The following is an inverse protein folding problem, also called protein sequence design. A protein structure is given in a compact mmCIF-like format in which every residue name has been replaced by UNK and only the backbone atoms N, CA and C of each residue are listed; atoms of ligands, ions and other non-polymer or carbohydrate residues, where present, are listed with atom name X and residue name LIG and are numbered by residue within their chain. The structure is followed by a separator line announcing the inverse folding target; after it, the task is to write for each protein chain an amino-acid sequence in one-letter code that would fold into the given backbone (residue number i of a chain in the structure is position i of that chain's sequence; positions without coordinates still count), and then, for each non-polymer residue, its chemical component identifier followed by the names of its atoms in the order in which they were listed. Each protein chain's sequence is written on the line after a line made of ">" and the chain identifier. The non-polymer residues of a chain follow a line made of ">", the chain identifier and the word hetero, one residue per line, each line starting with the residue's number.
data_IF_672357356247
#
_entry.id   IF_672357356247
#
_cell.length_a   1.000
_cell.length_b   1.000
_cell.length_c   1.000
_cell.angle_alpha   90.00
_cell.angle_beta   90.00
_cell.angle_gamma   90.00
#
_symmetry.space_group_name_H-M   'P 1'
#
loop_
_entity.id
_entity.type
_entity.pdbx_description
1 polymer ?
#
# COMPACT_ATOMS: atom_id res chain seq x y z
N UNK A 1 53.95 -12.33 -37.92
CA UNK A 1 54.43 -12.00 -37.16
C UNK A 1 54.47 -10.60 -36.89
N UNK A 2 54.36 -9.92 -35.37
CA UNK A 2 53.68 -11.20 -34.15
C UNK A 2 52.73 -10.18 -33.64
N UNK A 3 51.65 -10.61 -32.91
CA UNK A 3 51.31 -10.17 -31.44
C UNK A 3 50.61 -8.82 -31.37
N UNK A 4 49.24 -8.52 -31.04
CA UNK A 4 48.52 -7.80 -30.45
C UNK A 4 47.46 -8.55 -29.69
N UNK A 5 47.65 -9.18 -28.13
CA UNK A 5 46.70 -9.68 -27.46
C UNK A 5 45.49 -8.60 -26.87
N UNK A 6 44.50 -9.08 -27.61
CA UNK A 6 42.93 -8.49 -26.44
C UNK A 6 42.68 -9.36 -25.20
N UNK A 7 43.07 -8.25 -24.34
CA UNK A 7 42.75 -8.88 -22.54
C UNK A 7 41.81 -7.85 -22.29
N UNK A 8 40.41 -8.72 -21.74
CA UNK A 8 39.58 -8.48 -20.91
C UNK A 8 39.61 -6.82 -20.18
N UNK A 9 37.87 -6.50 -20.68
CA UNK A 9 37.35 -6.06 -19.40
C UNK A 9 35.88 -5.77 -20.04
N UNK A 10 34.81 -6.52 -20.06
CA UNK A 10 33.59 -6.06 -19.25
C UNK A 10 33.03 -5.45 -18.32
N UNK A 11 33.25 -3.99 -18.32
CA UNK A 11 32.46 -3.27 -17.05
C UNK A 11 31.34 -3.53 -17.46
N UNK A 12 30.69 -4.16 -15.91
CA UNK A 12 29.29 -4.41 -16.29
C UNK A 12 28.55 -3.03 -15.60
N UNK A 13 27.81 -1.93 -16.77
CA UNK A 13 27.60 -1.11 -16.64
C UNK A 13 26.07 -1.70 -15.19
N UNK A 14 26.54 -1.10 -13.93
CA UNK A 14 25.41 -1.03 -13.15
C UNK A 14 24.33 -0.44 -12.99
N UNK A 15 23.10 -0.36 -13.25
CA UNK A 15 21.82 0.28 -13.61
C UNK A 15 21.84 1.16 -12.39
N UNK A 16 21.51 2.14 -12.46
CA UNK A 16 21.67 2.94 -10.86
C UNK A 16 20.41 3.09 -10.63
N UNK A 17 20.27 3.03 -9.47
CA UNK A 17 18.72 3.24 -8.75
C UNK A 17 18.05 4.36 -9.33
N UNK A 18 17.32 3.84 -10.19
CA UNK A 18 16.02 5.07 -10.61
C UNK A 18 15.45 5.48 -9.34
N UNK A 19 15.67 6.79 -8.41
CA UNK A 19 14.63 6.86 -7.47
C UNK A 19 14.94 7.91 -6.50
N UNK A 20 15.90 9.20 -7.02
CA UNK A 20 16.32 9.85 -6.21
C UNK A 20 16.29 11.69 -7.01
N UNK A 21 15.45 11.94 -6.62
CA UNK A 21 15.52 13.54 -7.07
C UNK A 21 16.69 14.60 -7.25
N UNK A 22 17.20 15.27 -8.25
CA UNK A 22 18.66 16.13 -8.04
C UNK A 22 18.82 16.90 -6.77
N UNK A 23 17.68 17.27 -6.35
CA UNK A 23 17.65 17.82 -4.95
C UNK A 23 17.83 17.30 -3.85
N UNK A 24 17.48 16.06 -3.41
CA UNK A 24 18.17 15.20 -2.60
C UNK A 24 19.69 14.59 -2.41
N UNK A 25 19.80 14.30 -3.87
CA UNK A 25 21.15 14.17 -4.63
C UNK A 25 22.50 15.37 -4.05
N UNK A 26 21.48 16.47 -4.21
CA UNK A 26 22.33 17.63 -3.65
C UNK A 26 22.66 17.84 -1.92
N UNK A 27 21.49 17.37 -1.38
CA UNK A 27 21.62 17.54 0.11
C UNK A 27 22.05 16.19 0.60
N UNK A 28 22.92 15.17 0.07
CA UNK A 28 23.86 14.31 0.49
C UNK A 28 25.20 14.98 0.11
N UNK A 29 25.28 15.28 -1.43
CA UNK A 29 26.22 16.25 -1.43
C UNK A 29 26.71 17.33 -0.43
N UNK A 30 26.05 18.66 -0.03
CA UNK A 30 26.16 19.51 0.97
C UNK A 30 26.19 18.93 2.61
N UNK A 31 26.08 18.53 3.08
CA UNK A 31 26.09 17.64 4.79
C UNK A 31 27.41 17.26 5.39
N UNK A 32 28.47 17.31 4.28
CA UNK A 32 29.80 16.21 4.32
C UNK A 32 29.81 15.35 5.39
N UNK A 33 28.35 14.47 5.24
CA UNK A 33 28.09 13.09 5.47
C UNK A 33 29.35 12.48 4.25
N UNK A 34 30.14 11.48 4.34
CA UNK A 34 30.86 10.81 3.66
C UNK A 34 29.91 9.98 3.09
N UNK A 35 30.63 9.51 1.90
CA UNK A 35 30.21 8.02 1.74
C UNK A 35 29.95 7.04 2.54
N UNK A 36 28.73 6.29 2.20
CA UNK A 36 28.10 5.52 3.45
C UNK A 36 28.69 4.76 3.73
N UNK A 37 29.59 5.03 5.16
CA UNK A 37 30.12 4.48 6.54
C UNK A 37 29.01 3.58 7.14
N UNK A 38 29.13 2.10 7.07
CA UNK A 38 28.83 1.50 7.27
C UNK A 38 28.25 1.58 8.67
N UNK A 39 27.09 0.79 9.21
CA UNK A 39 26.58 1.16 10.60
C UNK A 39 27.51 0.43 11.74
N UNK A 40 27.20 0.78 12.96
CA UNK A 40 28.11 0.31 13.72
C UNK A 40 28.42 -1.57 14.07
N UNK A 41 28.27 -2.07 13.93
CA UNK A 41 27.73 -3.67 13.36
C UNK A 41 29.08 -4.55 13.03
N UNK A 42 29.50 -3.44 11.90
CA UNK A 42 30.93 -3.78 11.59
C UNK A 42 31.83 -3.79 12.40
N UNK A 43 31.60 -4.31 13.85
CA UNK A 43 32.69 -5.11 14.79
C UNK A 43 32.66 -6.12 15.09
N UNK A 44 33.28 -7.24 14.68
CA UNK A 44 33.42 -8.94 14.83
C UNK A 44 33.45 -8.46 16.20
N UNK A 45 32.92 -10.05 16.81
CA UNK A 45 32.75 -10.14 17.94
C UNK A 45 31.31 -10.08 18.86
N UNK A 46 30.73 -10.91 18.88
CA UNK A 46 30.04 -10.94 19.76
C UNK A 46 30.51 -12.20 20.86
N UNK A 47 30.84 -11.49 22.02
CA UNK A 47 31.19 -12.39 22.93
C UNK A 47 30.31 -12.54 23.71
N UNK A 48 30.18 -14.15 23.69
CA UNK A 48 29.06 -15.20 24.47
C UNK A 48 29.15 -15.19 25.86
N UNK A 49 28.22 -14.54 26.56
CA UNK A 49 27.94 -14.73 28.16
C UNK A 49 26.24 -14.26 28.81
N UNK A 50 25.76 -13.90 28.03
CA UNK A 50 24.66 -13.76 28.75
C UNK A 50 23.21 -13.49 27.84
N UNK A 51 22.51 -14.71 27.65
CA UNK A 51 21.17 -14.85 27.06
C UNK A 51 20.45 -14.28 26.70
N UNK A 52 20.29 -14.03 25.19
CA UNK A 52 19.29 -13.76 24.22
C UNK A 52 19.22 -14.71 23.13
N UNK A 53 17.95 -15.77 22.26
CA UNK A 53 18.07 -16.12 21.02
C UNK A 53 17.65 -14.86 20.35
N UNK A 54 18.41 -14.89 19.50
CA UNK A 54 18.11 -13.17 18.27
C UNK A 54 17.33 -13.37 17.16
N UNK A 55 16.72 -14.84 17.11
CA UNK A 55 16.60 -15.19 15.37
C UNK A 55 14.73 -13.69 15.36
N UNK A 56 14.01 -13.83 16.96
CA UNK A 56 12.50 -13.02 17.10
C UNK A 56 13.65 -11.79 17.03
N UNK A 57 14.16 -11.06 16.81
CA UNK A 57 14.31 -9.64 16.73
C UNK A 57 15.14 -9.06 14.98
N UNK A 58 15.20 -10.42 14.45
CA UNK A 58 15.56 -10.21 12.91
C UNK A 58 14.20 -9.83 11.85
N UNK A 59 13.11 -9.83 12.28
CA UNK A 59 11.85 -8.98 11.98
C UNK A 59 11.47 -7.92 12.28
N UNK A 60 12.44 -7.37 13.37
CA UNK A 60 12.39 -5.85 13.99
C UNK A 60 12.70 -4.54 13.18
N UNK A 61 13.35 -4.76 12.12
CA UNK A 61 13.50 -3.35 11.07
C UNK A 61 13.05 -3.26 9.91
N UNK A 62 12.16 -4.27 9.25
CA UNK A 62 12.19 -4.40 7.63
C UNK A 62 11.36 -3.51 7.14
N UNK A 63 11.99 -3.00 5.41
CA UNK A 63 11.58 -3.00 4.45
C UNK A 63 11.85 -3.67 3.06
N UNK A 64 10.80 -4.24 2.63
CA UNK A 64 11.15 -3.49 0.91
C UNK A 64 9.37 -3.62 0.58
N UNK A 65 8.93 -2.51 -0.22
CA UNK A 65 7.70 -1.97 -0.39
C UNK A 65 7.47 -2.73 -1.89
N UNK A 66 6.41 -3.53 -1.71
CA UNK A 66 5.47 -4.23 -2.74
C UNK A 66 5.66 -3.83 -4.34
N UNK A 67 6.27 -2.78 -4.45
CA UNK A 67 6.00 -1.73 -5.83
C UNK A 67 6.96 -2.87 -6.74
N UNK A 68 6.16 -3.16 -8.06
CA UNK A 68 7.05 -3.75 -9.18
C UNK A 68 7.30 -2.76 -10.07
N UNK A 69 8.78 -3.17 -11.05
CA UNK A 69 9.37 -2.45 -11.99
C UNK A 69 7.79 -3.05 -13.09
N UNK A 70 7.35 -1.71 -13.66
CA UNK A 70 6.06 -1.10 -14.27
C UNK A 70 4.75 -1.08 -13.98
N UNK A 71 4.94 -0.85 -12.66
CA UNK A 71 3.58 -0.45 -11.37
C UNK A 71 3.54 0.94 -12.16
N UNK A 72 2.01 0.81 -12.56
CA UNK A 72 1.46 2.03 -12.93
C UNK A 72 0.31 2.88 -11.47
N UNK A 73 -0.06 3.81 -11.21
CA UNK A 73 -1.16 4.22 -10.88
C UNK A 73 -2.65 3.78 -11.71
N UNK A 74 -3.31 3.13 -10.59
CA UNK A 74 -4.98 3.17 -10.74
C UNK A 74 -5.59 3.66 -10.51
N UNK A 75 -5.51 4.53 -9.92
CA UNK A 75 -6.20 6.45 -8.92
C UNK A 75 -5.35 7.57 -10.09
N UNK A 76 -5.91 8.74 -10.46
CA UNK A 76 -6.10 9.30 -11.53
C UNK A 76 -4.63 10.71 -10.97
N UNK A 77 -3.88 10.60 -11.55
CA UNK A 77 -2.53 11.59 -10.86
C UNK A 77 -3.48 12.86 -10.14
N UNK A 78 -4.83 13.53 -11.19
CA UNK A 78 -5.43 14.63 -10.67
C UNK A 78 -6.28 14.16 -9.15
N UNK A 79 -6.50 12.52 -8.95
CA UNK A 79 -7.44 12.28 -7.38
C UNK A 79 -6.39 12.27 -6.51
N UNK A 80 -5.17 11.80 -6.72
CA UNK A 80 -3.55 11.58 -5.88
C UNK A 80 -3.13 13.25 -5.56
N UNK A 81 -3.67 14.63 -6.17
CA UNK A 81 -3.11 15.70 -6.11
C UNK A 81 -2.64 15.84 -4.54
N UNK A 82 -2.14 16.24 -3.98
CA UNK A 82 -1.86 16.91 -3.17
C UNK A 82 -2.09 18.60 -2.72
N UNK A 83 -2.55 19.05 -1.65
CA UNK A 83 -2.66 20.26 -1.92
C UNK A 83 -1.55 21.07 -1.93
N UNK A 84 -0.34 21.01 -0.61
CA UNK A 84 0.62 21.26 -0.57
C UNK A 84 1.56 21.09 -1.43
N UNK A 85 1.38 19.96 -2.59
CA UNK A 85 2.65 20.21 -3.95
C UNK A 85 1.31 20.09 -5.11
N UNK A 86 2.17 20.70 -6.42
CA UNK A 86 1.46 21.07 -7.49
C UNK A 86 2.26 19.31 -8.61
N UNK A 87 1.53 18.56 -9.45
CA UNK A 87 2.02 17.76 -10.10
C UNK A 87 2.56 19.15 -11.60
N UNK A 88 3.70 17.75 -11.96
CA UNK A 88 4.71 19.16 -12.84
C UNK A 88 3.04 19.32 -14.15
N UNK A 89 3.17 20.54 -14.78
CA UNK A 89 2.06 20.60 -16.28
C UNK A 89 2.30 19.25 -16.92
N UNK A 90 1.13 18.62 -17.75
CA UNK A 90 1.13 17.60 -18.97
C UNK A 90 1.13 16.60 -17.90
N UNK A 91 1.42 16.44 -16.50
CA UNK A 91 1.32 14.98 -15.93
C UNK A 91 0.35 13.95 -16.46
N UNK A 92 0.58 12.95 -16.82
CA UNK A 92 -0.53 11.97 -17.33
C UNK A 92 -1.67 11.63 -16.12
N UNK A 93 -2.64 10.87 -16.04
CA UNK A 93 -3.24 10.42 -15.41
C UNK A 93 -2.88 8.98 -14.71
N UNK A 94 -2.08 8.27 -15.47
CA UNK A 94 -1.44 7.54 -15.11
C UNK A 94 -0.01 7.41 -15.54
N UNK A 95 0.84 7.41 -14.47
CA UNK A 95 2.21 7.24 -14.61
C UNK A 95 2.53 6.29 -13.71
N UNK A 96 4.12 5.48 -14.33
CA UNK A 96 4.77 5.05 -13.62
C UNK A 96 5.24 5.08 -11.98
N UNK A 97 5.78 4.22 -10.97
CA UNK A 97 5.80 4.28 -9.84
C UNK A 97 7.32 5.41 -9.85
N UNK A 98 8.54 5.10 -10.33
CA UNK A 98 9.27 6.19 -10.15
C UNK A 98 8.81 7.61 -10.43
N UNK A 99 7.62 7.86 -11.60
CA UNK A 99 7.20 9.41 -10.89
C UNK A 99 6.36 9.73 -9.70
N UNK A 100 6.01 8.79 -9.20
CA UNK A 100 5.26 9.05 -7.76
C UNK A 100 6.00 9.26 -6.99
N UNK A 101 7.34 8.16 -7.08
CA UNK A 101 7.81 8.32 -6.36
C UNK A 101 8.82 9.74 -5.82
N UNK A 102 9.06 10.48 -7.20
CA UNK A 102 9.72 11.78 -7.45
C UNK A 102 8.73 12.77 -6.83
N UNK A 103 7.40 12.19 -7.15
CA UNK A 103 6.73 13.77 -6.46
C UNK A 103 6.45 13.67 -5.06
N UNK A 104 6.64 12.32 -4.27
CA UNK A 104 6.42 12.48 -3.21
C UNK A 104 7.66 13.09 -2.29
N UNK A 105 8.77 12.80 -2.77
CA UNK A 105 9.92 13.33 -2.88
C UNK A 105 9.79 15.24 -2.94
N UNK A 106 9.95 15.39 -4.23
CA UNK A 106 9.99 16.28 -4.36
C UNK A 106 8.73 17.45 -3.47
N UNK A 107 7.60 16.91 -3.13
CA UNK A 107 6.62 17.38 -2.14
C UNK A 107 7.26 17.31 -0.64
N UNK A 108 8.22 16.48 -0.05
CA UNK A 108 8.93 16.36 1.17
C UNK A 108 10.08 17.50 1.14
N UNK A 109 10.85 17.77 0.07
CA UNK A 109 11.35 19.02 -0.12
C UNK A 109 11.36 19.94 -0.11
N UNK A 110 10.13 20.49 -0.85
CA UNK A 110 9.17 21.78 -1.17
C UNK A 110 8.31 22.24 0.12
N UNK A 111 8.50 21.28 0.85
CA UNK A 111 7.80 21.78 2.13
C UNK A 111 8.63 21.43 3.46
N UNK A 112 9.88 21.80 2.93
CA UNK A 112 10.78 21.35 4.19
C UNK A 112 10.97 20.34 5.37
N UNK A 113 10.03 19.31 4.81
CA UNK A 113 10.11 17.94 6.07
C UNK A 113 11.43 17.36 5.56
N UNK A 114 11.88 17.26 4.89
CA UNK A 114 13.29 16.37 4.78
C UNK A 114 14.37 16.32 6.21
N UNK A 115 14.33 17.85 6.36
CA UNK A 115 15.28 18.10 7.24
C UNK A 115 14.81 17.37 9.04
N UNK A 116 13.31 16.98 9.14
CA UNK A 116 12.80 16.55 10.14
C UNK A 116 12.61 14.73 9.90
N UNK A 117 13.66 14.28 8.70
CA UNK A 117 13.30 12.61 8.59
C UNK A 117 14.72 12.26 8.74
N UNK A 118 14.23 10.93 9.79
CA UNK A 118 15.90 10.42 9.84
C UNK A 118 15.97 8.78 9.14
N UNK A 119 16.41 9.00 8.07
CA UNK A 119 16.57 7.90 7.12
C UNK A 119 17.68 6.99 7.49
N UNK A 120 17.61 5.70 6.42
CA UNK A 120 18.39 4.22 7.19
C UNK A 120 18.06 3.30 7.70
N UNK A 121 17.13 3.02 7.41
CA UNK A 121 16.82 1.69 7.92
C UNK A 121 16.40 0.91 7.50
N UNK A 122 16.46 -0.48 6.33
CA UNK A 122 16.74 -1.39 5.56
C UNK A 122 16.17 -2.67 6.08
N UNK A 123 15.91 -3.33 4.99
CA UNK A 123 16.05 -5.35 4.63
C UNK A 123 15.75 -5.54 3.03
N UNK A 124 17.15 -6.53 2.86
CA UNK A 124 18.36 -5.89 1.74
C UNK A 124 18.23 -6.69 0.45
N UNK A 125 17.05 -7.98 -0.05
CA UNK A 125 16.72 -8.21 -1.36
C UNK A 125 15.15 -8.70 -1.55
N UNK A 126 15.26 -8.32 -2.77
CA UNK A 126 14.33 -8.45 -4.23
C UNK A 126 15.18 -8.66 -5.34
N UNK A 127 14.79 -9.70 -5.98
CA UNK A 127 15.35 -9.94 -6.91
C UNK A 127 14.37 -10.65 -7.90
N UNK A 128 14.62 -10.28 -9.37
CA UNK A 128 14.13 -10.67 -9.92
C UNK A 128 14.53 -11.87 -11.31
N UNK A 129 15.01 -12.90 -11.02
CA UNK A 129 15.51 -14.08 -11.74
C UNK A 129 14.56 -14.28 -13.30
N UNK A 130 15.07 -13.98 -13.88
CA UNK A 130 14.26 -14.39 -15.14
C UNK A 130 13.39 -13.52 -15.82
N UNK A 131 13.15 -12.94 -17.16
CA UNK A 131 12.33 -11.84 -17.94
C UNK A 131 11.36 -12.59 -18.72
N UNK A 132 10.90 -13.38 -18.34
CA UNK A 132 9.84 -13.88 -19.00
C UNK A 132 9.01 -14.24 -18.50
N UNK A 133 7.82 -14.16 -19.17
CA UNK A 133 6.26 -14.46 -18.68
C UNK A 133 6.33 -15.73 -18.64
N UNK A 134 5.48 -16.37 -17.39
CA UNK A 134 5.13 -17.74 -17.38
C UNK A 134 4.68 -18.37 -18.41
N UNK A 135 4.81 -19.24 -19.21
CA UNK A 135 4.22 -19.46 -20.78
C UNK A 135 2.73 -20.30 -20.10
N UNK A 136 2.36 -20.40 -18.99
CA UNK A 136 0.90 -20.39 -18.39
C UNK A 136 0.79 -19.67 -17.19
N UNK A 137 -0.22 -18.95 -17.05
CA UNK A 137 -0.64 -18.63 -15.82
C UNK A 137 -2.28 -19.09 -15.16
N UNK A 138 -2.14 -19.26 -14.06
CA UNK A 138 -3.42 -19.52 -13.65
C UNK A 138 -3.93 -18.43 -12.24
N UNK A 139 -5.00 -18.00 -12.93
CA UNK A 139 -5.57 -17.33 -11.20
C UNK A 139 -6.78 -17.64 -10.51
N UNK A 140 -6.43 -18.45 -9.71
CA UNK A 140 -7.54 -18.88 -9.09
C UNK A 140 -7.67 -17.35 -7.83
N UNK A 141 -9.01 -17.19 -8.02
CA UNK A 141 -9.76 -16.51 -6.14
C UNK A 141 -11.23 -16.81 -6.11
N UNK A 142 -11.22 -16.15 -5.10
CA UNK A 142 -12.47 -16.41 -4.45
C UNK A 142 -13.65 -15.83 -4.81
N UNK A 143 -13.58 -15.58 -5.61
CA UNK A 143 -15.11 -15.10 -6.37
C UNK A 143 -15.46 -13.44 -5.69
N UNK A 144 -14.14 -12.64 -5.42
CA UNK A 144 -14.22 -11.43 -4.67
C UNK A 144 -15.02 -10.51 -5.22
N UNK A 145 -15.67 -9.41 -4.57
CA UNK A 145 -16.02 -7.71 -5.57
C UNK A 145 -14.96 -7.55 -6.23
N UNK A 146 -13.48 -7.73 -5.37
CA UNK A 146 -12.45 -7.27 -6.20
C UNK A 146 -11.62 -8.12 -7.34
N UNK A 147 -11.82 -9.34 -7.54
CA UNK A 147 -11.41 -10.20 -8.66
C UNK A 147 -11.45 -9.11 -9.80
N UNK A 148 -10.79 -9.05 -10.43
CA UNK A 148 -10.22 -8.44 -12.10
C UNK A 148 -11.16 -9.19 -13.23
N UNK A 149 -11.87 -8.75 -14.09
CA UNK A 149 -12.68 -9.47 -15.20
C UNK A 149 -11.72 -10.48 -16.33
N UNK A 150 -12.31 -11.74 -16.48
CA UNK A 150 -11.46 -12.76 -17.11
C UNK A 150 -10.95 -11.47 -18.53
N UNK A 151 -11.59 -10.82 -19.20
CA UNK A 151 -11.50 -9.97 -20.04
C UNK A 151 -9.73 -9.01 -20.13
N UNK A 152 -9.43 -8.58 -18.29
CA UNK A 152 -8.32 -8.08 -17.78
C UNK A 152 -6.96 -8.96 -17.47
N UNK A 153 -7.43 -10.34 -18.08
CA UNK A 153 -6.16 -10.81 -17.54
C UNK A 153 -5.51 -10.94 -19.14
N UNK A 154 -4.44 -10.95 -19.14
CA UNK A 154 -3.36 -11.47 -20.13
C UNK A 154 -3.59 -12.36 -20.93
N UNK A 155 -3.40 -12.47 -21.77
CA UNK A 155 -3.94 -13.97 -22.89
C UNK A 155 -3.45 -15.31 -22.47
N UNK A 156 -2.23 -15.49 -22.15
CA UNK A 156 -1.33 -16.75 -21.12
C UNK A 156 -2.49 -16.24 -19.77
N UNK A 157 -3.20 -16.26 -19.61
CA UNK A 157 -3.59 -16.23 -18.05
C UNK A 157 -4.95 -16.88 -18.28
N UNK A 158 -5.51 -18.20 -17.36
CA UNK A 158 -6.81 -18.50 -17.22
C UNK A 158 -7.33 -18.63 -15.67
N UNK A 159 -8.45 -18.00 -15.85
CA UNK A 159 -8.86 -18.18 -14.72
C UNK A 159 -9.76 -19.49 -14.61
N UNK A 160 -9.62 -19.82 -12.93
CA UNK A 160 -10.00 -21.23 -12.68
C UNK A 160 -10.41 -20.62 -11.54
N UNK A 161 -10.89 -22.62 -10.49
CA UNK A 161 -12.11 -22.19 -9.51
C UNK A 161 -11.17 -21.79 -8.35
N UNK A 162 -11.39 -21.83 -7.22
CA UNK A 162 -10.44 -21.80 -5.97
C UNK A 162 -10.30 -22.73 -5.51
N UNK A 163 -9.07 -22.75 -4.81
CA UNK A 163 -7.51 -23.93 -4.53
C UNK A 163 -8.64 -24.23 -3.19
N UNK A 164 -8.64 -25.53 -2.98
CA UNK A 164 -8.84 -26.03 -2.48
C UNK A 164 -7.92 -27.08 -1.05
N UNK A 165 -6.99 -27.11 -1.86
CA UNK A 165 -5.70 -27.48 -0.99
C UNK A 165 -4.57 -27.63 -2.07
N UNK A 166 -3.04 -27.78 -1.53
CA UNK A 166 -2.27 -28.17 -1.78
C UNK A 166 -1.98 -30.03 -1.43
N UNK A 167 -1.71 -30.31 -2.88
CA UNK A 167 -1.30 -32.15 -2.28
C UNK A 167 0.16 -32.33 -1.40
N UNK A 168 0.41 -33.29 -0.67
CA UNK A 168 1.96 -33.93 -0.31
C UNK A 168 2.60 -33.58 -1.46
N UNK A 169 3.96 -32.90 -0.75
CA UNK A 169 5.03 -32.44 -1.55
C UNK A 169 5.70 -34.09 -1.66
N UNK A 170 6.35 -35.16 -2.94
CA UNK A 170 6.47 -35.73 -2.94
C UNK A 170 8.44 -35.96 -2.46
N UNK A 171 8.87 -34.78 -2.63
CA UNK A 171 10.37 -34.70 -2.49
C UNK A 171 10.15 -33.05 -1.33
N UNK A 172 11.35 -32.89 -0.94
CA UNK A 172 11.60 -31.40 -0.15
C UNK A 172 12.65 -31.14 -0.50
N UNK A 173 13.65 -31.87 -1.66
CA UNK A 173 14.52 -31.26 -2.11
C UNK A 173 14.64 -29.88 -3.15
N UNK A 174 15.83 -29.37 -3.25
CA UNK A 174 16.22 -28.21 -3.96
C UNK A 174 15.71 -28.58 -5.00
N UNK A 175 14.78 -27.39 -5.83
CA UNK A 175 14.42 -27.65 -7.36
C UNK A 175 15.56 -26.94 -8.36
N UNK A 176 15.81 -27.13 -9.77
CA UNK A 176 16.23 -25.93 -10.52
C UNK A 176 15.25 -25.31 -11.18
N UNK A 177 15.18 -24.05 -11.71
CA UNK A 177 14.05 -23.22 -12.42
C UNK A 177 13.43 -23.79 -13.46
N UNK A 178 13.62 -25.25 -13.81
CA UNK A 178 12.95 -26.01 -14.97
C UNK A 178 12.42 -27.24 -14.85
N UNK A 179 12.31 -27.61 -13.06
CA UNK A 179 11.41 -28.47 -12.26
C UNK A 179 10.24 -28.05 -11.69
N UNK A 180 9.42 -29.00 -11.86
CA UNK A 180 8.09 -28.25 -11.38
C UNK A 180 8.23 -28.65 -9.84
N UNK A 181 7.42 -28.02 -9.02
CA UNK A 181 7.16 -28.34 -7.47
C UNK A 181 6.37 -30.02 -7.64
N UNK A 182 7.06 -30.51 -6.66
CA UNK A 182 6.73 -32.00 -6.88
C UNK A 182 5.50 -32.71 -6.22
N UNK A 183 4.77 -31.53 -6.25
CA UNK A 183 2.99 -32.03 -5.88
C UNK A 183 2.17 -31.10 -7.02
N UNK A 184 0.79 -30.87 -6.22
CA UNK A 184 0.17 -30.27 -7.15
C UNK A 184 -1.11 -29.47 -6.29
N UNK A 185 -2.43 -28.60 -7.21
CA UNK A 185 -2.96 -28.06 -6.86
C UNK A 185 -4.56 -28.72 -6.64
N UNK A 186 -5.49 -28.92 -5.82
CA UNK A 186 -6.66 -29.18 -5.81
C UNK A 186 -7.48 -28.11 -5.66
N UNK A 187 -8.41 -28.02 -6.73
CA UNK A 187 -9.06 -26.91 -7.15
C UNK A 187 -10.57 -27.20 -6.26
N UNK A 188 -11.37 -26.24 -6.01
CA UNK A 188 -12.67 -26.38 -5.39
C UNK A 188 -13.56 -27.42 -6.21
N UNK A 189 -13.74 -27.44 -7.21
CA UNK A 189 -14.40 -28.57 -8.19
C UNK A 189 -13.70 -29.78 -8.87
N UNK A 190 -12.91 -29.81 -7.51
CA UNK A 190 -11.61 -31.61 -7.67
C UNK A 190 -10.79 -31.23 -8.82
N UNK A 191 -10.69 -30.77 -9.62
CA UNK A 191 -9.49 -30.58 -10.47
C UNK A 191 -8.26 -30.37 -9.56
N UNK A 192 -7.08 -31.56 -10.71
CA UNK A 192 -5.91 -31.15 -9.94
C UNK A 192 -4.93 -30.49 -11.11
N UNK A 193 -4.66 -29.40 -10.24
CA UNK A 193 -3.35 -28.49 -11.60
C UNK A 193 -2.08 -29.16 -10.95
N UNK A 194 -1.60 -30.06 -12.33
CA UNK A 194 0.35 -30.48 -12.14
C UNK A 194 1.07 -29.64 -13.02
N UNK A 195 2.08 -29.75 -12.62
CA UNK A 195 3.39 -29.54 -13.62
C UNK A 195 3.61 -27.97 -13.23
N UNK A 196 3.25 -27.18 -11.81
CA UNK A 196 3.46 -26.25 -11.28
C UNK A 196 5.01 -25.49 -11.07
N UNK A 197 5.49 -24.51 -11.54
CA UNK A 197 6.95 -24.20 -11.33
C UNK A 197 7.05 -23.36 -9.98
N UNK A 198 5.95 -22.23 -9.78
CA UNK A 198 5.68 -21.32 -8.92
C UNK A 198 4.30 -21.21 -8.60
N UNK A 199 4.03 -21.08 -7.40
CA UNK A 199 3.34 -20.56 -6.79
C UNK A 199 3.05 -19.23 -6.23
N UNK A 200 2.34 -18.52 -6.47
CA UNK A 200 2.32 -16.97 -6.40
C UNK A 200 1.01 -16.47 -5.37
N UNK A 201 1.09 -16.08 -3.72
CA UNK A 201 0.59 -15.62 -2.97
C UNK A 201 0.16 -14.20 -3.56
N UNK A 202 -1.45 -13.51 -3.79
CA UNK A 202 -1.59 -12.53 -4.25
C UNK A 202 -2.82 -12.04 -3.60
N UNK A 203 -2.91 -12.58 -2.07
CA UNK A 203 -4.04 -12.45 -1.27
C UNK A 203 -4.49 -11.32 -0.12
N UNK A 204 -3.69 -10.48 -0.62
CA UNK A 204 -3.45 -9.01 0.31
C UNK A 204 -2.63 -9.33 1.83
N UNK A 205 -2.74 -8.02 2.59
CA UNK A 205 -2.14 -8.15 4.04
C UNK A 205 -2.78 -8.00 4.90
N UNK A 206 -1.86 -8.43 6.09
CA UNK A 206 -2.97 -8.17 7.65
C UNK A 206 -2.31 -6.73 7.98
N UNK A 207 -3.05 -6.43 8.30
CA UNK A 207 -2.97 -4.85 9.43
C UNK A 207 -2.15 -5.45 10.84
N UNK A 208 -1.28 -4.74 11.29
CA UNK A 208 -0.11 -5.14 12.49
C UNK A 208 0.69 -3.80 12.58
N UNK A 209 0.79 -4.00 14.33
CA UNK A 209 1.33 -2.81 14.97
C UNK A 209 1.95 -3.26 15.47
N UNK A 210 3.51 -3.90 15.53
CA UNK A 210 4.37 -4.90 15.83
C UNK A 210 5.20 -4.05 17.05
N UNK A 211 4.85 -2.82 17.22
CA UNK A 211 5.68 -1.80 17.92
C UNK A 211 4.44 -1.43 19.28
N UNK A 212 3.18 -1.83 18.82
CA UNK A 212 2.21 -1.75 19.98
C UNK A 212 1.68 -3.11 20.33
N UNK A 213 2.80 -4.11 20.96
CA UNK A 213 2.19 -5.41 21.22
C UNK A 213 1.22 -5.59 22.30
N UNK A 214 1.30 -4.70 23.14
CA UNK A 214 -0.08 -4.48 24.25
C UNK A 214 -1.22 -3.80 23.91
N UNK A 215 -1.29 -3.36 22.91
CA UNK A 215 -2.50 -3.27 21.69
C UNK A 215 -2.88 -4.69 20.97
N UNK A 216 -2.29 -5.69 21.04
CA UNK A 216 -2.85 -7.06 20.27
C UNK A 216 -3.47 -7.75 21.16
N UNK A 217 -4.53 -8.38 20.50
CA UNK A 217 -4.92 -10.01 21.18
C UNK A 217 -4.95 -10.60 19.50
N UNK A 218 -3.90 -11.38 19.27
CA UNK A 218 -4.35 -11.81 18.04
C UNK A 218 -4.65 -13.25 18.23
N UNK A 219 -5.33 -13.77 19.35
CA UNK A 219 -6.05 -14.97 19.52
C UNK A 219 -7.76 -14.62 19.28
N UNK A 220 -7.95 -13.68 19.44
CA UNK A 220 -9.66 -13.23 19.65
C UNK A 220 -9.73 -12.91 18.41
N UNK A 221 -11.24 -13.10 18.03
CA UNK A 221 -11.62 -12.81 16.33
C UNK A 221 -12.57 -11.13 16.50
N UNK A 222 -12.03 -10.42 15.37
CA UNK A 222 -12.46 -9.12 15.18
C UNK A 222 -13.62 -8.41 16.02
N UNK A 223 -14.88 -10.02 16.25
CA UNK A 223 -15.93 -9.82 17.19
C UNK A 223 -15.61 -9.06 18.60
N UNK A 224 -14.76 -9.89 19.15
CA UNK A 224 -14.51 -9.92 20.41
C UNK A 224 -13.44 -9.38 21.23
N UNK A 225 -12.95 -8.28 20.16
CA UNK A 225 -12.25 -7.18 20.83
C UNK A 225 -12.87 -6.17 21.60
N UNK A 226 -11.84 -6.06 22.67
CA UNK A 226 -12.14 -5.42 23.71
C UNK A 226 -11.64 -3.73 23.29
N UNK A 227 -11.87 -2.76 24.56
CA UNK A 227 -12.28 -1.31 23.75
C UNK A 227 -10.63 -0.56 23.72
N UNK A 228 -9.69 -1.58 23.64
CA UNK A 228 -8.28 -1.02 24.20
C UNK A 228 -7.52 -1.56 23.09
N UNK A 229 -8.01 -3.00 22.53
CA UNK A 229 -7.26 -3.60 21.82
C UNK A 229 -7.36 -3.19 20.15
N UNK A 230 -6.45 -3.28 19.55
CA UNK A 230 -6.17 -2.40 18.21
C UNK A 230 -5.93 -3.14 17.33
N UNK A 231 -5.41 -4.08 17.33
CA UNK A 231 -5.22 -5.40 16.17
C UNK A 231 -5.47 -7.02 16.58
N UNK A 232 -6.66 -8.01 16.07
CA UNK A 232 -6.57 -8.95 16.17
C UNK A 232 -6.23 -9.79 15.28
N UNK A 233 -6.81 -10.69 14.68
CA UNK A 233 -6.56 -11.60 12.85
C UNK A 233 -5.90 -10.74 12.20
N UNK A 234 -5.59 -9.49 12.43
CA UNK A 234 -5.50 -8.51 11.23
C UNK A 234 -6.24 -8.16 10.47
N UNK A 235 -7.81 -7.83 10.70
CA UNK A 235 -8.36 -7.74 9.26
C UNK A 235 -8.85 -6.15 9.48
N UNK A 236 -8.94 -5.39 10.62
CA UNK A 236 -9.41 -4.59 10.76
C UNK A 236 -8.53 -3.76 12.11
N UNK A 237 -8.23 -2.73 11.62
CA UNK A 237 -7.53 -1.91 13.28
C UNK A 237 -8.61 -1.07 13.83
N UNK A 238 -9.13 -1.84 15.41
CA UNK A 238 -10.20 -1.62 15.90
C UNK A 238 -9.94 0.06 16.89
N UNK A 239 -11.15 0.32 17.62
CA UNK A 239 -11.01 1.29 18.64
C UNK A 239 -10.35 3.31 18.04
N UNK A 240 -10.21 3.27 16.23
CA UNK A 240 -9.91 4.51 16.06
C UNK A 240 -11.66 5.25 16.05
N UNK A 241 -11.42 6.20 16.17
CA UNK A 241 -12.78 7.36 16.24
C UNK A 241 -11.97 7.99 14.63
N UNK A 242 -12.90 7.91 13.42
CA UNK A 242 -12.87 8.61 12.01
C UNK A 242 -11.75 7.84 11.54
N UNK A 243 -11.21 6.34 11.79
CA UNK A 243 -9.65 5.93 11.35
C UNK A 243 -8.27 6.54 12.03
N UNK A 244 -8.69 7.58 12.78
CA UNK A 244 -7.66 8.40 12.89
C UNK A 244 -6.92 8.40 14.32
N UNK A 245 -7.93 8.82 15.30
CA UNK A 245 -7.52 8.67 16.68
C UNK A 245 -8.21 7.55 17.78
N UNK A 246 -7.01 7.14 18.20
CA UNK A 246 -7.13 5.64 19.31
C UNK A 246 -8.24 6.20 20.67
N UNK A 247 -9.18 5.92 20.37
CA UNK A 247 -10.42 6.34 21.11
C UNK A 247 -10.01 6.45 22.65
N UNK A 248 -8.98 5.15 23.61
CA UNK A 248 -8.80 5.60 24.65
C UNK A 248 -8.11 6.52 24.82
N UNK A 249 -6.70 6.73 24.08
CA UNK A 249 -6.00 7.75 24.35
C UNK A 249 -5.82 8.30 22.96
N UNK A 250 -6.34 9.82 22.50
CA UNK A 250 -6.32 10.51 21.34
C UNK A 250 -4.89 11.05 21.40
N UNK A 251 -3.72 10.69 22.20
CA UNK A 251 -2.79 11.53 21.82
C UNK A 251 -2.29 10.43 20.92
N UNK A 252 -2.72 8.68 20.86
CA UNK A 252 -1.77 8.72 19.85
C UNK A 252 -2.83 8.42 18.84
N UNK A 253 -2.17 8.77 17.33
CA UNK A 253 -3.35 8.88 16.16
C UNK A 253 -2.49 8.32 14.72
N UNK A 254 -3.35 7.90 14.11
CA UNK A 254 -2.82 6.98 12.96
C UNK A 254 -3.60 8.05 11.53
N UNK A 255 -2.65 7.86 10.60
CA UNK A 255 -2.92 8.16 9.13
C UNK A 255 -2.56 6.92 7.97
N UNK A 256 -3.13 6.96 7.35
CA UNK A 256 -3.31 5.59 6.18
C UNK A 256 -4.12 4.55 6.21
N UNK A 257 -4.89 4.37 7.45
CA UNK A 257 -6.10 3.63 7.93
C UNK A 257 -6.93 2.88 6.72
N UNK A 258 -7.99 4.12 6.57
CA UNK A 258 -8.86 3.67 4.94
C UNK A 258 -8.44 2.95 3.43
N UNK A 259 -9.11 2.52 2.85
CA UNK A 259 -8.62 1.88 1.33
C UNK A 259 -10.01 2.00 0.94
N UNK A 260 -9.82 1.89 -0.41
CA UNK A 260 -10.69 1.90 -1.83
C UNK A 260 -10.68 3.89 -1.61
N UNK A 261 -9.49 4.76 -1.50
CA UNK A 261 -9.11 5.67 -1.52
C UNK A 261 -8.21 6.64 -2.23
N UNK A 262 -8.39 7.52 -2.57
CA UNK A 262 -7.27 8.84 -3.52
C UNK A 262 -6.29 8.59 -2.22
N UNK A 263 -5.43 7.99 -1.98
CA UNK A 263 -4.51 7.63 -0.89
C UNK A 263 -3.84 9.16 -0.64
N UNK A 264 -3.08 10.22 -1.04
CA UNK A 264 -2.24 10.94 -1.22
C UNK A 264 -3.03 12.25 -0.38
N UNK A 265 -4.31 12.66 -1.54
CA UNK A 265 -5.03 13.73 -1.15
C UNK A 265 -5.76 13.44 0.11
N UNK A 266 -6.41 11.91 0.54
CA UNK A 266 -7.15 11.94 1.69
C UNK A 266 -6.08 12.28 2.63
N UNK A 267 -4.65 11.33 2.67
CA UNK A 267 -4.32 11.54 3.85
C UNK A 267 -3.63 12.63 4.13
N UNK A 268 -3.63 13.21 3.37
CA UNK A 268 -3.30 15.34 3.89
C UNK A 268 -4.29 15.49 4.47
N UNK A 269 -5.78 15.43 4.68
CA UNK A 269 -6.92 15.67 5.47
C UNK A 269 -6.82 14.83 6.34
N UNK A 270 -6.38 13.88 6.60
CA UNK A 270 -6.26 13.39 8.27
C UNK A 270 -5.08 13.89 8.63
N UNK A 271 -3.89 14.08 8.07
CA UNK A 271 -2.81 14.74 8.59
C UNK A 271 -3.23 16.72 8.89
N UNK A 272 -3.79 17.50 8.22
CA UNK A 272 -4.93 18.41 8.99
C UNK A 272 -5.71 18.40 10.04
N UNK A 273 -6.18 17.48 9.77
CA UNK A 273 -6.92 16.34 11.30
C UNK A 273 -6.10 16.58 12.72
N UNK A 274 -5.29 15.84 12.22
CA UNK A 274 -4.43 15.44 13.23
C UNK A 274 -3.97 16.83 13.83
N UNK A 275 -3.01 17.21 13.18
CA UNK A 275 -2.76 18.40 13.04
C UNK A 275 -2.89 19.82 13.89
N UNK A 276 -4.37 19.70 13.62
CA UNK A 276 -5.45 20.95 14.46
C UNK A 276 -6.00 20.70 15.68
N UNK A 277 -6.12 19.09 15.75
CA UNK A 277 -6.47 18.47 17.01
C UNK A 277 -5.13 18.80 18.43
N UNK A 278 -4.04 18.10 17.80
CA UNK A 278 -2.52 18.29 18.68
C UNK A 278 -2.23 19.41 18.95
N UNK A 279 -2.56 20.94 17.66
CA UNK A 279 -2.31 22.13 18.15
C UNK A 279 -3.35 22.81 19.15
N UNK A 280 -4.63 21.94 19.60
CA UNK A 280 -5.31 22.63 20.23
C UNK A 280 -6.28 23.87 19.50
N UNK A 281 -6.29 23.72 18.19
CA UNK A 281 -7.14 25.23 17.67
C UNK A 281 -8.67 24.45 17.15
N UNK A 282 -8.54 22.69 17.30
CA UNK A 282 -9.50 22.18 17.37
C UNK A 282 -9.66 20.93 18.61
N UNK A 283 -10.95 20.62 18.31
CA UNK A 283 -11.22 19.70 19.62
C UNK A 283 -12.12 18.37 18.96
N UNK A 284 -11.76 17.16 19.96
CA UNK A 284 -12.78 16.00 19.53
C UNK A 284 -13.48 16.21 20.38
N UNK A 285 -14.31 15.29 20.50
CA UNK A 285 -15.51 15.08 21.39
C UNK A 285 -15.51 14.16 22.18
N UNK A 286 -16.37 14.05 23.42
CA UNK A 286 -15.99 13.30 24.67
C UNK A 286 -15.52 12.03 24.33
N UNK A 287 -14.99 11.00 25.02
CA UNK A 287 -14.73 9.85 24.77
C UNK A 287 -16.02 8.80 24.73
N UNK A 288 -17.08 9.27 24.83
CA UNK A 288 -18.47 8.35 25.02
C UNK A 288 -18.73 8.57 23.68
N UNK A 289 -18.47 10.01 23.63
CA UNK A 289 -19.63 10.32 21.74
C UNK A 289 -18.52 10.07 20.90
N UNK A 290 -17.40 9.79 20.91
CA UNK A 290 -16.30 8.70 20.05
C UNK A 290 -16.32 7.45 20.27
N UNK A 291 -17.21 6.82 21.41
CA UNK A 291 -17.59 5.16 21.74
C UNK A 291 -18.85 5.17 21.14
N UNK A 292 -19.80 5.67 21.21
CA UNK A 292 -21.29 5.75 20.07
C UNK A 292 -21.11 5.92 18.60
N UNK A 293 -20.14 7.21 18.26
CA UNK A 293 -19.94 6.98 16.83
C UNK A 293 -19.35 5.55 15.83
N UNK A 294 -18.03 5.07 16.93
CA UNK A 294 -17.49 3.82 16.63
C UNK A 294 -18.57 2.78 16.51
N UNK A 295 -19.67 2.40 17.89
CA UNK A 295 -20.36 1.40 18.06
C UNK A 295 -21.41 1.54 16.68
N UNK A 296 -21.99 2.75 16.36
CA UNK A 296 -23.05 2.88 15.26
C UNK A 296 -22.12 2.40 13.67
N UNK A 297 -20.99 2.94 13.80
CA UNK A 297 -20.04 2.13 12.23
C UNK A 297 -19.83 0.95 12.44
N UNK A 298 -19.69 0.23 13.47
CA UNK A 298 -19.55 -1.51 13.97
C UNK A 298 -21.05 -1.78 13.57
N UNK A 299 -21.78 -1.33 13.87
CA UNK A 299 -23.29 -1.96 13.80
C UNK A 299 -23.57 -1.56 12.18
N UNK A 300 -23.48 -0.63 11.34
CA UNK A 300 -23.52 -0.16 10.06
C UNK A 300 -22.83 -1.33 9.12
N UNK A 301 -21.41 -1.57 9.57
CA UNK A 301 -20.65 -1.69 8.39
C UNK A 301 -19.83 -3.26 8.78
N UNK A 302 -20.35 -3.77 9.92
CA UNK A 302 -19.72 -4.85 10.55
C UNK A 302 -18.34 -4.67 10.67
N UNK A 303 -17.76 -5.71 11.54
CA UNK A 303 -15.97 -5.72 11.62
C UNK A 303 -15.69 -6.58 10.93
N UNK A 304 -14.31 -6.33 10.38
CA UNK A 304 -13.74 -7.07 9.05
C UNK A 304 -13.06 -6.15 7.89
N UNK A 305 -13.06 -6.94 6.87
CA UNK A 305 -12.30 -6.29 5.57
C UNK A 305 -13.04 -5.07 5.20
N UNK A 306 -13.80 -5.05 5.23
CA UNK A 306 -15.03 -3.61 4.59
C UNK A 306 -14.96 -2.59 5.73
N UNK A 307 -14.25 -2.63 7.06
CA UNK A 307 -15.04 -1.66 7.84
C UNK A 307 -14.04 -0.34 7.41
N UNK A 308 -12.85 0.05 7.16
CA UNK A 308 -12.08 1.19 6.31
C UNK A 308 -12.29 1.25 5.10
N UNK A 309 -13.07 0.68 4.47
CA UNK A 309 -13.31 0.56 3.09
C UNK A 309 -14.31 2.21 2.89
N UNK A 310 -13.75 2.48 1.83
CA UNK A 310 -14.79 4.02 1.85
C UNK A 310 -15.58 4.10 0.11
N UNK A 311 -15.31 3.00 -0.49
CA UNK A 311 -15.58 2.51 -1.40
C UNK A 311 -17.13 2.64 -1.84
N UNK A 312 -18.20 2.81 -0.53
CA UNK A 312 -19.62 3.09 -0.49
C UNK A 312 -19.79 4.70 -1.81
N UNK A 313 -20.97 4.84 -2.14
CA UNK A 313 -21.37 6.01 -2.75
C UNK A 313 -20.73 7.12 -1.96
N UNK A 314 -20.39 8.06 -2.54
CA UNK A 314 -20.02 8.79 -1.96
C UNK A 314 -18.81 8.82 -0.43
N UNK A 315 -18.04 7.62 0.22
CA UNK A 315 -17.65 7.66 1.05
C UNK A 315 -16.56 8.14 1.18
N UNK A 316 -15.83 8.53 0.84
CA UNK A 316 -14.39 9.76 0.29
C UNK A 316 -14.93 11.18 0.75
N UNK A 317 -16.12 11.47 -0.44
CA UNK A 317 -16.46 12.77 -0.11
C UNK A 317 -17.21 13.02 1.33
N UNK A 318 -17.80 12.14 2.12
CA UNK A 318 -18.46 12.80 3.02
C UNK A 318 -17.41 12.34 3.79
N UNK A 319 -15.91 11.32 4.06
CA UNK A 319 -15.04 11.14 5.14
C UNK A 319 -13.78 12.66 4.84
N UNK A 320 -13.86 13.17 3.95
CA UNK A 320 -13.14 14.66 3.63
C UNK A 320 -14.12 15.63 4.37
N UNK A 321 -15.66 15.56 4.10
CA UNK A 321 -16.18 16.41 4.70
C UNK A 321 -16.13 16.63 5.80
N UNK A 322 -16.08 15.11 6.98
CA UNK A 322 -16.12 15.13 8.45
C UNK A 322 -14.46 16.05 8.69
N UNK A 323 -13.83 15.77 8.34
CA UNK A 323 -12.31 16.36 8.38
C UNK A 323 -12.12 17.35 8.25
N UNK A 324 -12.93 18.04 7.12
CA UNK A 324 -12.96 19.55 7.37
C UNK A 324 -13.44 20.42 8.46
N UNK A 325 -14.43 19.53 8.40
CA UNK A 325 -15.44 19.46 9.55
C UNK A 325 -14.86 19.93 11.02
N UNK A 326 -13.36 19.25 11.15
CA UNK A 326 -12.80 19.09 12.32
C UNK A 326 -11.93 20.41 12.12
N UNK A 327 -11.62 20.41 11.10
CA UNK A 327 -10.43 21.78 10.42
C UNK A 327 -10.68 22.84 10.73
N UNK A 328 -12.00 23.17 10.35
CA UNK A 328 -12.74 24.74 10.24
C UNK A 328 -13.56 24.93 11.91
N UNK A 329 -13.49 24.09 13.35
CA UNK A 329 -13.76 24.54 13.88
C UNK A 329 -13.06 25.86 14.26
N UNK A 330 -14.32 26.87 15.06
CA UNK A 330 -13.98 27.85 15.71
C UNK A 330 -13.56 29.27 14.19
N UNK A 331 -13.13 28.54 13.16
CA UNK A 331 -12.51 29.31 11.98
C UNK A 331 -13.00 30.76 11.06
N UNK A 332 -12.63 31.47 10.77
CA UNK A 332 -13.70 32.80 10.09
C UNK A 332 -13.42 31.95 8.75
N UNK A 333 -14.34 32.68 8.11
CA UNK A 333 -15.06 32.22 6.69
C UNK A 333 -13.99 32.35 5.86
N UNK A 334 -13.05 33.23 5.68
CA UNK A 334 -12.00 33.70 4.56
C UNK A 334 -10.56 32.67 5.69
N UNK A 335 -10.78 31.85 6.11
CA UNK A 335 -9.89 31.08 6.51
C UNK A 335 -10.20 29.30 6.89
N UNK A 336 -11.35 28.99 6.34
CA UNK A 336 -11.13 27.55 6.15
C UNK A 336 -11.05 26.93 5.00
N UNK A 337 -10.53 25.59 5.58
CA UNK A 337 -9.95 24.71 4.24
C UNK A 337 -11.09 24.11 3.36
N UNK A 338 -10.96 23.88 2.24
CA UNK A 338 -11.94 23.68 1.85
C UNK A 338 -11.69 21.88 1.43
N UNK A 339 -12.93 21.27 1.16
CA UNK A 339 -12.58 20.02 0.75
C UNK A 339 -11.91 19.69 -0.83
N UNK A 340 -11.96 18.13 -1.55
CA UNK A 340 -11.63 17.90 -2.79
C UNK A 340 -11.38 19.24 -3.57
N UNK A 341 -10.85 19.20 -4.49
CA UNK A 341 -10.89 20.29 -5.66
C UNK A 341 -11.38 19.73 -6.79
N UNK A 342 -12.05 20.95 -7.77
CA UNK A 342 -12.77 20.67 -8.36
C UNK A 342 -12.06 19.92 -9.78
N UNK A 343 -10.67 19.69 -10.07
CA UNK A 343 -10.22 18.72 -11.03
C UNK A 343 -10.49 17.74 -10.37
N UNK A 344 -10.03 17.33 -9.33
CA UNK A 344 -10.58 16.26 -8.30
C UNK A 344 -11.84 15.84 -8.19
N UNK A 345 -12.34 16.27 -8.23
CA UNK A 345 -14.33 16.18 -8.75
C UNK A 345 -14.28 15.77 -10.37
N UNK A 346 -13.77 16.48 -11.06
CA UNK A 346 -14.04 15.94 -12.52
C UNK A 346 -13.14 14.87 -12.88
N UNK A 347 -12.32 14.46 -12.03
CA UNK A 347 -11.23 13.05 -12.04
C UNK A 347 -11.95 12.25 -11.51
N UNK A 348 -12.79 12.01 -10.65
CA UNK A 348 -13.52 10.88 -9.69
C UNK A 348 -15.05 10.67 -10.63
N UNK A 349 -15.12 11.89 -11.33
CA UNK A 349 -16.15 11.52 -12.44
C UNK A 349 -16.14 10.68 -13.72
N UNK A 350 -14.82 11.07 -14.27
CA UNK A 350 -14.39 10.25 -15.17
C UNK A 350 -13.80 8.74 -14.81
N UNK A 351 -13.46 8.59 -13.63
CA UNK A 351 -13.33 7.03 -12.64
C UNK A 351 -14.69 6.68 -12.56
N UNK A 352 -15.35 6.89 -12.54
CA UNK A 352 -16.90 6.82 -12.34
C UNK A 352 -17.81 5.90 -13.64
N UNK A 353 -17.43 6.84 -14.50
CA UNK A 353 -17.51 6.53 -16.34
C UNK A 353 -17.19 5.31 -16.37
N UNK A 354 -15.72 5.19 -16.60
CA UNK A 354 -14.25 3.95 -16.51
C UNK A 354 -15.19 2.67 -15.74
N UNK A 355 -15.63 2.66 -14.71
CA UNK A 355 -15.70 1.56 -13.73
C UNK A 355 -17.08 0.70 -14.38
N UNK A 356 -18.01 2.05 -14.37
CA UNK A 356 -19.07 1.36 -15.19
C UNK A 356 -19.42 1.01 -16.78
N UNK A 357 -18.41 1.22 -17.23
CA UNK A 357 -17.81 0.73 -18.93
C UNK A 357 -17.45 -0.35 -18.61
N UNK A 358 -16.15 -0.92 -17.89
CA UNK A 358 -15.65 -1.80 -17.46
C UNK A 358 -16.84 -3.04 -16.70
N UNK A 359 -17.64 -2.36 -15.82
CA UNK A 359 -18.73 -3.37 -15.21
C UNK A 359 -18.99 -3.93 -16.53
N UNK A 360 -20.39 -3.54 -17.21
CA UNK A 360 -20.28 -3.43 -18.35
C UNK A 360 -20.15 -4.76 -19.37
N UNK A 361 -18.83 -4.68 -19.92
CA UNK A 361 -18.13 -5.35 -20.71
C UNK A 361 -18.17 -4.87 -21.97
N UNK A 362 -17.58 -5.58 -23.21
CA UNK A 362 -17.42 -4.84 -24.43
C UNK A 362 -18.54 -4.97 -25.21
N UNK A 363 -19.78 -5.22 -24.95
CA UNK A 363 -21.28 -6.42 -25.28
C UNK A 363 -21.81 -4.99 -25.56
N UNK A 364 -22.15 -3.52 -24.73
CA UNK A 364 -23.43 -3.08 -24.74
C UNK A 364 -23.19 -1.87 -25.48
N UNK A 365 -21.85 -1.41 -26.56
CA UNK A 365 -21.95 -0.02 -26.64
C UNK A 365 -22.70 0.10 -27.75
N UNK A 366 -23.26 -1.20 -29.00
CA UNK A 366 -24.07 -1.39 -30.11
C UNK A 366 -25.07 -1.15 -30.63
N UNK A 367 -26.03 -0.92 -29.66
CA UNK A 367 -27.18 -0.76 -29.98
C UNK A 367 -28.05 0.63 -30.07
N UNK A 368 -26.88 1.64 -29.65
CA UNK A 368 -27.71 2.92 -29.62
C UNK A 368 -28.09 3.95 -31.18
N UNK A 369 -27.18 3.29 -31.92
CA UNK A 369 -27.17 3.84 -33.15
C UNK A 369 -28.03 3.12 -34.18
N UNK A 370 -29.89 3.49 -34.18
CA UNK A 370 -30.97 2.82 -35.25
C UNK A 370 -31.96 3.12 -34.62
N UNK A 371 -32.28 4.51 -34.34
CA UNK A 371 -34.03 4.94 -34.79
C UNK A 371 -33.77 6.71 -34.71
N UNK A 372 -33.71 6.82 -36.19
CA UNK A 372 -34.52 8.04 -36.56
C UNK A 372 -34.27 7.97 -38.12
#
# INVERSE_FOLDING_TARGET
>A
MPDLKLQSSNEAMSLEAYGDSPAFDALLKATSRGARRDSPVDQDSIDAKNSVDNNDLEILHAPPGPCYIGLHNNVSTPEMKLRAHDWPPQTPDFVTHDVLATYIQDTAAANDVLSNISFRTRVDKAEKKGSSVAAKIWQSSRGGEFDLLPSMLPENCTRVGGIASFSTLTSTSLLNDHEPIPGSVILSSGEELKNIHHVILATGYHMSYPFLPHLHDDNATPEHANEEILVTTGQITHNLHKDIFYIPDPSLAFIGVPYHVATFSLFEFQAMCVAAIFSGSSSLPGQQEMREEYAERVAKKGVGRAFHSLKDDEGEIRYVRDMVGIVNQGKREGEKVEGHSKEWFEAYERRLVRMKEKVAGPAEAVQNERVK
#
